data_IF_243663510777
#
_entry.id   IF_243663510777
#
_cell.length_a   1.000
_cell.length_b   1.000
_cell.length_c   1.000
_cell.angle_alpha   90.00
_cell.angle_beta   90.00
_cell.angle_gamma   90.00
#
_symmetry.space_group_name_H-M   'P 1'
#
loop_
_entity.id
_entity.type
_entity.pdbx_description
1 polymer ?
#
# COMPACT_ATOMS: atom_id res chain seq x y z
N UNK A 1 -7.05 -3.23 -4.67
CA UNK A 1 -8.14 -1.95 -4.57
C UNK A 1 -7.14 -0.52 -4.55
N UNK A 2 -8.15 0.18 -5.65
CA UNK A 2 -6.60 1.48 -6.34
C UNK A 2 -7.15 2.72 -5.85
N UNK A 3 -6.64 3.41 -5.10
CA UNK A 3 -6.78 4.97 -4.07
C UNK A 3 -7.72 6.00 -5.14
N UNK A 4 -7.80 7.18 -4.88
CA UNK A 4 -8.52 8.12 -5.24
C UNK A 4 -8.17 8.56 -7.01
N UNK A 5 -9.34 7.86 -7.54
CA UNK A 5 -9.14 8.59 -9.34
C UNK A 5 -8.17 9.74 -9.56
N UNK A 6 -7.15 9.55 -10.30
CA UNK A 6 -6.20 10.76 -10.74
C UNK A 6 -5.35 10.88 -10.55
N UNK A 7 -5.16 10.44 -8.79
CA UNK A 7 -4.20 10.37 -8.09
C UNK A 7 -2.51 10.22 -8.76
N UNK A 8 -1.59 10.99 -8.69
CA UNK A 8 -0.76 10.40 -9.23
C UNK A 8 0.04 8.90 -8.51
N UNK A 9 -0.17 8.99 -7.44
CA UNK A 9 0.48 7.63 -6.49
C UNK A 9 -0.58 6.62 -6.67
N UNK A 10 -2.42 6.90 -7.31
CA UNK A 10 -2.67 5.50 -7.92
C UNK A 10 -1.84 5.04 -9.46
N UNK A 11 -1.89 6.15 -10.05
CA UNK A 11 -1.90 5.90 -11.16
C UNK A 11 -0.35 5.33 -11.14
N UNK A 12 1.02 5.47 -10.43
CA UNK A 12 1.87 4.83 -10.75
C UNK A 12 1.93 3.71 -9.72
N UNK A 13 1.24 3.60 -9.22
CA UNK A 13 1.19 1.72 -8.46
C UNK A 13 0.31 1.25 -8.94
N UNK A 14 -0.62 1.21 -9.83
CA UNK A 14 -1.30 0.95 -10.68
C UNK A 14 -0.42 0.18 -11.63
N UNK A 15 0.35 1.14 -12.59
CA UNK A 15 0.97 1.10 -13.96
C UNK A 15 2.01 0.23 -13.33
N UNK A 16 3.23 0.24 -12.18
CA UNK A 16 3.69 -0.49 -11.63
C UNK A 16 3.28 -2.28 -11.88
N UNK A 17 2.27 -2.32 -10.61
CA UNK A 17 2.12 -3.46 -10.75
C UNK A 17 1.61 -3.93 -11.54
N UNK A 18 0.84 -3.59 -12.99
CA UNK A 18 0.43 -4.13 -13.77
C UNK A 18 0.95 -4.42 -14.59
N UNK A 19 2.53 -3.63 -15.19
CA UNK A 19 3.47 -4.15 -16.06
C UNK A 19 4.19 -5.56 -15.19
N UNK A 20 4.44 -5.93 -14.22
CA UNK A 20 4.62 -6.58 -13.35
C UNK A 20 4.13 -7.95 -13.16
N UNK A 21 2.65 -7.63 -13.50
CA UNK A 21 1.66 -8.79 -13.72
C UNK A 21 1.71 -9.37 -14.91
N UNK A 22 1.81 -8.58 -15.72
CA UNK A 22 1.82 -8.83 -17.28
C UNK A 22 3.30 -9.83 -17.68
N UNK A 23 3.97 -9.79 -17.01
CA UNK A 23 5.09 -10.62 -16.94
C UNK A 23 4.71 -11.84 -16.86
N UNK A 24 3.71 -12.20 -15.75
CA UNK A 24 4.01 -13.51 -15.03
C UNK A 24 2.00 -14.01 -15.69
N UNK A 25 2.19 -15.04 -16.55
CA UNK A 25 1.40 -15.58 -16.87
C UNK A 25 0.23 -16.33 -15.84
N UNK A 26 0.52 -16.63 -15.12
CA UNK A 26 0.17 -17.19 -13.55
C UNK A 26 -0.70 -15.98 -13.06
N UNK A 27 -0.41 -15.10 -13.38
CA UNK A 27 -1.24 -13.34 -12.07
C UNK A 27 -2.68 -13.32 -13.36
N UNK A 28 -3.69 -13.50 -12.76
CA UNK A 28 -4.86 -13.25 -13.13
C UNK A 28 -5.66 -11.87 -12.38
N UNK A 29 -5.23 -10.70 -13.06
CA UNK A 29 -5.88 -9.85 -12.59
C UNK A 29 -7.50 -9.47 -12.43
N UNK A 30 -7.97 -10.15 -11.39
CA UNK A 30 -9.76 -10.70 -11.62
C UNK A 30 -10.62 -9.23 -11.67
N UNK A 31 -9.83 -7.92 -10.93
CA UNK A 31 -10.78 -6.74 -10.76
C UNK A 31 -10.06 -5.54 -10.60
N UNK A 32 -9.90 -4.36 -10.69
CA UNK A 32 -9.42 -3.30 -10.25
C UNK A 32 -10.45 -2.39 -10.57
N UNK A 33 -10.59 -1.94 -9.05
CA UNK A 33 -11.92 -0.65 -8.22
C UNK A 33 -11.70 0.43 -7.54
N UNK A 34 -11.80 1.69 -7.59
CA UNK A 34 -11.57 2.77 -6.97
C UNK A 34 -11.78 2.42 -5.67
N UNK A 35 -11.52 2.55 -4.55
CA UNK A 35 -11.75 2.70 -3.06
C UNK A 35 -11.19 3.80 -2.38
N UNK A 36 -10.73 5.07 -3.40
CA UNK A 36 -10.53 6.39 -2.82
C UNK A 36 -9.85 6.75 -1.85
N UNK A 37 -8.70 5.44 -1.46
CA UNK A 37 -7.97 5.99 -0.57
C UNK A 37 -8.28 5.88 0.93
N UNK A 38 -9.49 5.73 0.81
CA UNK A 38 -10.19 5.13 2.63
C UNK A 38 -10.70 4.04 2.68
N UNK A 39 -10.48 3.84 3.82
CA UNK A 39 -11.21 2.42 4.56
C UNK A 39 -12.85 2.12 4.65
N UNK A 40 -13.86 2.93 4.85
CA UNK A 40 -15.45 3.21 4.30
C UNK A 40 -14.92 2.24 2.80
N UNK A 41 -15.16 2.29 1.60
CA UNK A 41 -14.67 2.48 0.88
C UNK A 41 -14.03 0.72 0.58
N UNK A 42 -12.63 0.91 0.89
CA UNK A 42 -12.01 -0.17 1.00
C UNK A 42 -12.66 -1.27 1.49
N UNK A 43 -13.63 -1.44 2.38
CA UNK A 43 -14.81 -2.57 2.87
C UNK A 43 -15.30 -2.50 2.36
N UNK A 44 -16.20 -1.33 1.60
CA UNK A 44 -17.94 -1.78 0.62
C UNK A 44 -16.84 -2.49 -0.72
N UNK A 45 -15.70 -1.95 -0.99
CA UNK A 45 -15.38 -2.95 -2.17
C UNK A 45 -14.63 -4.28 -2.10
N UNK A 46 -13.70 -4.47 -0.81
CA UNK A 46 -13.68 -5.56 -0.94
C UNK A 46 -14.49 -7.11 -0.72
N UNK A 47 -15.54 -5.87 0.67
CA UNK A 47 -17.15 -7.02 0.31
C UNK A 47 -17.56 -7.24 -1.10
N UNK A 48 -17.57 -6.20 -1.92
CA UNK A 48 -18.52 -6.53 -3.17
C UNK A 48 -17.13 -7.78 -3.98
N UNK A 49 -16.37 -7.54 -4.04
CA UNK A 49 -14.98 -8.42 -4.59
C UNK A 49 -14.92 -9.74 -3.80
N UNK A 50 -15.23 -9.74 -2.87
CA UNK A 50 -15.67 -11.40 -2.10
C UNK A 50 -16.67 -12.23 -2.79
N UNK A 51 -17.77 -11.59 -3.08
CA UNK A 51 -18.96 -11.82 -3.54
C UNK A 51 -18.93 -12.06 -5.34
N UNK A 52 -17.89 -11.70 -5.42
CA UNK A 52 -18.05 -11.63 -7.19
C UNK A 52 -16.50 -12.47 -7.40
N UNK A 53 -15.66 -12.37 -6.33
CA UNK A 53 -14.46 -13.53 -6.67
C UNK A 53 -14.24 -14.48 -5.50
N UNK A 54 -15.05 -15.59 -5.11
CA UNK A 54 -14.89 -16.02 -4.05
C UNK A 54 -13.93 -17.03 -4.02
N UNK A 55 -13.05 -17.28 -5.02
CA UNK A 55 -11.61 -17.79 -4.71
C UNK A 55 -10.47 -16.66 -5.24
N UNK A 56 -10.28 -15.64 -4.37
CA UNK A 56 -9.19 -14.33 -5.00
C UNK A 56 -8.27 -15.10 -3.89
N UNK A 57 -6.90 -15.26 -4.48
CA UNK A 57 -5.66 -15.77 -4.11
C UNK A 57 -5.27 -14.37 -3.21
N UNK A 58 -5.02 -13.17 -3.23
CA UNK A 58 -4.32 -11.95 -3.16
C UNK A 58 -5.25 -10.36 -3.73
N UNK A 59 -4.91 -9.51 -2.58
CA UNK A 59 -5.48 -8.46 -2.81
C UNK A 59 -4.33 -7.19 -2.43
N UNK A 60 -4.07 -6.75 -3.33
CA UNK A 60 -3.68 -5.63 -3.31
C UNK A 60 -3.78 -4.26 -3.16
N UNK A 61 -3.78 -3.67 -2.17
CA UNK A 61 -4.52 -2.28 -1.61
C UNK A 61 -3.37 -1.18 -1.59
N UNK A 62 -4.19 0.04 -2.29
CA UNK A 62 -2.46 1.12 -2.55
C UNK A 62 -2.64 2.14 -1.52
N UNK A 63 -2.84 1.63 -0.24
CA UNK A 63 -3.21 2.52 0.90
C UNK A 63 -3.48 1.28 2.20
N UNK A 64 -2.93 1.99 3.67
CA UNK A 64 -2.99 1.20 4.53
C UNK A 64 -4.99 1.59 4.94
N UNK A 65 -5.32 2.67 5.34
CA UNK A 65 -6.76 2.67 5.04
C UNK A 65 -7.96 2.33 4.41
N UNK A 66 -7.13 1.55 3.03
CA UNK A 66 -7.90 0.85 2.61
C UNK A 66 -7.83 -0.75 2.87
N UNK A 67 -6.71 -0.90 3.09
CA UNK A 67 -5.97 -1.92 3.77
C UNK A 67 -7.10 -2.36 5.18
N UNK A 68 -7.21 -1.28 5.73
CA UNK A 68 -7.64 -1.86 7.28
C UNK A 68 -9.30 -2.70 6.67
N UNK A 69 -10.00 -1.55 5.37
CA UNK A 69 -11.69 -1.90 5.39
C UNK A 69 -11.75 -3.02 5.17
N UNK A 70 -10.62 -3.51 4.26
CA UNK A 70 -10.34 -4.59 3.27
C UNK A 70 -10.37 -5.68 4.55
N UNK A 71 -9.26 -6.11 5.50
CA UNK A 71 -8.89 -6.86 6.52
C UNK A 71 -10.56 -6.92 6.89
N UNK A 72 -11.28 -6.34 7.32
CA UNK A 72 -12.75 -6.04 8.34
C UNK A 72 -13.77 -6.96 7.34
N UNK A 73 -13.26 -6.72 5.93
CA UNK A 73 -14.51 -7.30 5.45
C UNK A 73 -14.07 -8.58 4.77
N UNK A 74 -12.71 -8.81 5.16
CA UNK A 74 -12.10 -10.52 4.65
C UNK A 74 -12.57 -11.10 5.83
N UNK A 75 -12.18 -10.74 7.11
CA UNK A 75 -12.81 -11.65 8.49
C UNK A 75 -14.16 -11.63 8.37
N UNK A 76 -15.01 -10.75 7.98
CA UNK A 76 -16.14 -10.41 8.40
C UNK A 76 -16.99 -11.49 7.13
N UNK A 77 -16.54 -12.01 6.08
CA UNK A 77 -16.50 -13.23 4.78
C UNK A 77 -16.36 -14.72 5.96
N UNK A 78 -15.41 -14.77 7.14
CA UNK A 78 -15.07 -15.72 7.55
C UNK A 78 -13.90 -16.09 7.06
N UNK A 79 -12.99 -15.83 6.59
CA UNK A 79 -11.55 -15.88 6.07
C UNK A 79 -10.78 -15.21 6.68
N UNK A 80 -9.30 -15.62 6.40
CA UNK A 80 -8.49 -15.06 6.82
C UNK A 80 -7.14 -14.74 6.49
N UNK A 81 -7.10 -13.34 6.48
CA UNK A 81 -6.01 -12.57 5.57
C UNK A 81 -4.64 -12.94 6.28
N UNK A 82 -3.78 -12.88 5.47
CA UNK A 82 -2.16 -12.62 5.68
C UNK A 82 -1.14 -13.70 4.70
N UNK A 83 -0.32 -13.59 4.81
CA UNK A 83 0.39 -14.87 4.10
C UNK A 83 0.02 -16.23 4.37
N UNK A 84 0.13 -16.71 5.36
CA UNK A 84 -0.64 -17.90 5.77
C UNK A 84 -2.42 -18.29 5.71
N UNK A 85 -3.02 -17.23 5.31
CA UNK A 85 -4.48 -17.03 5.23
C UNK A 85 -4.83 -17.66 4.00
N UNK A 86 -6.54 -17.11 4.13
CA UNK A 86 -6.94 -17.77 2.74
C UNK A 86 -6.52 -16.77 1.77
N UNK A 87 -6.54 -15.19 2.13
CA UNK A 87 -6.09 -13.99 1.08
C UNK A 87 -5.02 -13.25 1.30
N UNK A 88 -4.14 -13.29 0.75
CA UNK A 88 -3.18 -12.48 1.29
C UNK A 88 -2.89 -11.16 0.83
N UNK A 89 -2.33 -10.10 1.18
CA UNK A 89 -2.83 -9.00 1.59
C UNK A 89 -1.44 -7.98 1.25
N UNK A 90 -1.11 -7.23 0.42
CA UNK A 90 0.23 -6.22 0.18
C UNK A 90 -0.54 -5.00 -0.06
N UNK A 91 0.10 -3.76 1.71
CA UNK A 91 -0.33 -2.51 1.42
C UNK A 91 0.40 -1.61 1.05
N UNK A 92 0.50 -0.47 1.00
CA UNK A 92 1.46 0.98 0.66
C UNK A 92 1.01 1.70 1.76
N UNK A 93 2.16 2.75 2.20
CA UNK A 93 2.17 3.28 3.12
C UNK A 93 3.14 3.45 4.82
N UNK A 94 2.97 1.72 4.76
CA UNK A 94 3.78 1.71 5.88
C UNK A 94 3.19 2.44 7.44
N UNK A 95 2.17 2.97 7.57
CA UNK A 95 1.88 3.73 9.07
C UNK A 95 2.04 2.69 9.96
N UNK A 96 2.32 3.00 11.52
CA UNK A 96 2.52 2.61 12.45
C UNK A 96 1.57 1.17 12.54
N UNK A 97 0.35 1.12 12.57
CA UNK A 97 -0.78 0.39 12.83
C UNK A 97 -0.69 -0.53 11.76
N UNK A 98 -0.24 -0.31 10.03
CA UNK A 98 -0.27 -1.12 9.46
C UNK A 98 1.04 -2.17 9.34
N UNK A 99 2.17 -1.26 10.05
CA UNK A 99 3.39 -2.54 10.49
C UNK A 99 2.65 -3.23 11.53
N UNK A 100 2.03 -3.24 12.32
CA UNK A 100 1.65 -3.98 13.55
C UNK A 100 1.15 -4.88 13.57
N UNK A 101 0.52 -4.96 11.86
CA UNK A 101 -0.25 -6.07 11.61
C UNK A 101 0.40 -7.01 10.47
N UNK A 102 1.44 -6.42 9.77
CA UNK A 102 2.55 -7.07 9.16
C UNK A 102 3.27 -7.83 9.96
N UNK A 103 3.60 -7.27 11.51
CA UNK A 103 4.64 -8.19 12.39
C UNK A 103 2.89 -8.94 12.80
N UNK A 104 2.38 -9.10 12.98
CA UNK A 104 1.05 -10.19 13.56
C UNK A 104 0.88 -11.21 12.45
N UNK A 105 1.07 -10.85 10.68
CA UNK A 105 1.02 -11.37 9.47
C UNK A 105 -0.29 -11.60 8.94
N UNK A 106 -1.19 -10.40 9.82
CA UNK A 106 -2.56 -10.61 8.75
C UNK A 106 -2.06 -9.79 7.37
N UNK A 107 -0.98 -8.73 7.75
CA UNK A 107 -0.48 -8.04 6.06
C UNK A 107 1.01 -8.67 5.59
N UNK A 108 0.76 -9.43 4.56
CA UNK A 108 2.32 -9.84 4.11
C UNK A 108 3.22 -9.00 3.93
N UNK A 109 2.96 -7.85 3.22
CA UNK A 109 4.33 -6.83 2.92
C UNK A 109 3.31 -5.76 2.49
N UNK A 110 4.21 -4.34 3.16
CA UNK A 110 3.65 -3.15 3.19
C UNK A 110 4.58 -2.16 2.76
N UNK A 111 4.62 -1.70 2.02
CA UNK A 111 5.00 -0.56 0.72
C UNK A 111 5.57 0.88 1.35
N UNK A 112 6.36 1.46 2.22
CA UNK A 112 6.66 1.98 2.62
C UNK A 112 6.42 3.86 1.81
N UNK A 113 5.48 4.97 1.87
CA UNK A 113 5.63 6.01 1.36
C UNK A 113 6.15 7.25 2.52
N UNK A 114 7.12 7.32 2.61
CA UNK A 114 8.09 8.08 3.49
C UNK A 114 7.35 9.91 3.09
N UNK A 115 6.96 9.45 4.44
CA UNK A 115 6.01 11.15 4.90
C UNK A 115 7.04 12.04 5.09
N UNK A 116 8.32 12.00 5.56
CA UNK A 116 9.50 13.32 5.80
C UNK A 116 10.00 13.48 4.62
N UNK A 117 9.00 14.32 3.75
CA UNK A 117 9.94 15.28 2.90
C UNK A 117 9.86 16.45 2.80
N UNK A 118 9.98 17.35 4.03
CA UNK A 118 9.67 17.87 4.81
C UNK A 118 11.16 18.95 4.51
N UNK A 119 12.34 18.15 5.10
CA UNK A 119 13.65 18.48 4.95
C UNK A 119 13.66 18.77 3.44
N UNK A 120 13.66 17.54 2.47
CA UNK A 120 13.54 18.16 1.11
C UNK A 120 13.30 19.39 0.45
N UNK A 121 12.05 19.44 0.64
CA UNK A 121 11.01 20.55 0.39
C UNK A 121 12.17 22.23 0.83
N UNK A 122 12.76 22.08 2.07
CA UNK A 122 13.26 23.43 2.62
C UNK A 122 14.65 23.36 1.90
N UNK A 123 15.41 21.91 1.63
CA UNK A 123 17.11 22.50 0.85
C UNK A 123 16.41 22.81 -0.34
N UNK A 124 15.61 22.41 -1.02
CA UNK A 124 15.31 22.88 -2.40
C UNK A 124 14.91 24.58 -2.43
N UNK A 125 14.07 24.77 -1.47
CA UNK A 125 13.57 26.34 -1.54
C UNK A 125 14.66 27.24 -0.89
N UNK A 126 15.53 26.83 0.04
CA UNK A 126 17.35 26.95 0.34
C UNK A 126 18.06 27.77 -0.85
N UNK A 127 18.33 26.23 -1.13
CA UNK A 127 19.24 26.57 -2.61
C UNK A 127 18.41 27.62 -3.60
N UNK A 128 17.07 27.46 -3.98
CA UNK A 128 16.58 28.49 -5.08
C UNK A 128 16.52 29.76 -4.35
N UNK A 129 16.63 29.99 -3.42
CA UNK A 129 16.44 31.77 -2.68
C UNK A 129 18.48 32.37 -2.51
N UNK A 130 19.20 31.02 -2.62
CA UNK A 130 20.71 31.47 -3.89
C UNK A 130 21.38 31.58 -4.46
N UNK A 131 19.62 31.73 -5.72
CA UNK A 131 20.09 31.17 -6.63
C UNK A 131 21.53 29.83 -7.21
N UNK A 132 21.11 28.91 -6.66
CA UNK A 132 21.56 27.76 -6.74
C UNK A 132 20.86 26.97 -7.73
N UNK A 133 21.55 26.00 -8.31
CA UNK A 133 21.09 24.78 -9.18
C UNK A 133 20.32 23.88 -8.14
N UNK A 134 19.31 23.43 -8.88
CA UNK A 134 18.34 22.60 -8.22
C UNK A 134 17.73 21.03 -9.05
N UNK A 135 17.36 20.32 -9.21
CA UNK A 135 17.72 18.89 -9.46
C UNK A 135 15.76 19.34 -9.86
N UNK A 136 14.81 18.30 -10.87
CA UNK A 136 14.13 18.36 -11.07
C UNK A 136 12.87 17.59 -10.52
N UNK A 137 14.15 16.38 -10.14
CA UNK A 137 13.37 15.32 -9.26
C UNK A 137 14.26 14.77 -8.33
N UNK A 138 13.86 14.51 -6.87
CA UNK A 138 14.16 13.88 -5.92
C UNK A 138 13.43 13.13 -5.29
N UNK A 139 14.18 11.88 -5.13
CA UNK A 139 13.84 10.89 -5.04
C UNK A 139 14.00 9.77 -3.28
N UNK A 140 12.99 10.14 -2.73
CA UNK A 140 13.10 9.73 -1.09
C UNK A 140 12.71 8.10 -0.89
N UNK A 141 14.12 7.76 -0.31
CA UNK A 141 14.55 6.77 -0.34
C UNK A 141 12.91 5.54 0.45
N UNK A 142 12.69 4.56 0.16
CA UNK A 142 11.69 3.45 0.85
C UNK A 142 12.07 2.45 1.28
N UNK A 143 11.19 1.58 1.93
CA UNK A 143 11.27 0.42 2.59
C UNK A 143 10.08 -0.67 1.94
N UNK A 144 10.62 -1.82 1.78
CA UNK A 144 9.36 -2.89 2.03
C UNK A 144 9.48 -3.57 3.41
N UNK A 145 8.14 -3.45 3.83
CA UNK A 145 8.36 -4.08 5.27
C UNK A 145 7.68 -5.31 4.82
N UNK A 146 8.02 -6.22 5.62
CA UNK A 146 7.71 -7.65 5.77
C UNK A 146 8.11 -8.40 7.31
N UNK A 147 7.66 -9.38 7.71
CA UNK A 147 7.71 -10.07 8.62
C UNK A 147 9.29 -10.19 9.48
N UNK A 148 10.32 -9.96 8.30
CA UNK A 148 11.44 -10.25 8.59
C UNK A 148 12.01 -9.38 8.98
N UNK A 149 11.23 -8.19 8.65
CA UNK A 149 12.20 -6.58 8.89
C UNK A 149 11.31 -5.48 9.72
N UNK A 150 10.50 -5.62 10.27
CA UNK A 150 8.98 -4.96 10.83
C UNK A 150 9.22 -4.45 12.07
N UNK A 151 9.81 -5.53 12.75
CA UNK A 151 10.04 -5.43 14.48
C UNK A 151 11.32 -4.14 14.58
N UNK A 152 12.28 -3.89 13.68
CA UNK A 152 13.07 -3.33 13.97
C UNK A 152 12.59 -2.00 13.48
N UNK A 153 11.57 -1.82 12.28
CA UNK A 153 10.85 -0.54 12.28
C UNK A 153 10.74 0.16 13.23
N UNK A 154 9.44 -0.89 14.01
CA UNK A 154 8.42 -0.50 14.86
C UNK A 154 9.20 0.20 16.18
N UNK A 155 10.45 -0.26 16.53
CA UNK A 155 11.58 0.31 17.62
C UNK A 155 11.81 1.20 17.37
N UNK A 156 12.27 1.79 16.08
CA UNK A 156 13.44 3.29 15.38
C UNK A 156 12.39 4.08 14.84
N UNK A 157 11.94 3.89 14.12
CA UNK A 157 10.70 5.07 13.63
C UNK A 157 10.08 5.76 14.47
N UNK A 158 10.41 7.15 13.97
CA UNK A 158 9.58 8.25 14.45
C UNK A 158 8.24 8.98 14.47
N UNK A 159 7.50 8.02 13.28
CA UNK A 159 6.76 8.64 12.43
C UNK A 159 5.53 7.34 11.83
#
# INVERSE_FOLDING_TARGET
>A
LQGTRGATATIGRTSGFNEIAGEHENWVILDQVDAEFTTAKGQEQMERLLRLHPDIDVVISQNDDMTFGALEAIRGAGLTPGEEGDVIVISFDAVKAALELVESGDIAADVECNPNQGEYVETVIQKMENNEAVAKMYVVPETVFTRENVTKALEERTY
#
